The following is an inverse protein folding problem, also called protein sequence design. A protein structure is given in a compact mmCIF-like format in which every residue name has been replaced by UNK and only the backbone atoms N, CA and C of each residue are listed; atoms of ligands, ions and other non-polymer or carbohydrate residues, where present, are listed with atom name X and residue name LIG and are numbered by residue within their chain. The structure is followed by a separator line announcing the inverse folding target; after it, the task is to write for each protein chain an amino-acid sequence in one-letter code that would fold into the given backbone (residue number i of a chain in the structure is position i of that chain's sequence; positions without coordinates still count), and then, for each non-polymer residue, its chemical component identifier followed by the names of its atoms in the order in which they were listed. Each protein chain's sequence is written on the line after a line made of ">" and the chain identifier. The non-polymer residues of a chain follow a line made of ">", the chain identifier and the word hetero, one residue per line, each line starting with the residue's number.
data_IF_131862549987
#
_entry.id   IF_131862549987
#
_cell.length_a   1.000
_cell.length_b   1.000
_cell.length_c   1.000
_cell.angle_alpha   90.00
_cell.angle_beta   90.00
_cell.angle_gamma   90.00
#
_symmetry.space_group_name_H-M   'P 1'
#
loop_
_entity.id
_entity.type
_entity.pdbx_description
1 polymer ?
#
# COMPACT_ATOMS: atom_id res chain seq x y z
N UNK A 1 -4.28 1.90 -5.65
CA UNK A 1 -4.64 0.31 -6.17
C UNK A 1 -3.81 -0.22 -7.32
N UNK A 2 -3.98 -1.18 -7.48
CA UNK A 2 -2.50 -2.19 -8.46
C UNK A 2 -3.38 -1.40 -9.93
N UNK A 3 -4.54 -1.06 -10.33
CA UNK A 3 -5.38 -0.94 -11.50
C UNK A 3 -4.92 0.76 -11.92
N UNK A 4 -4.02 1.82 -10.82
CA UNK A 4 -3.52 2.99 -10.69
C UNK A 4 -2.01 2.60 -11.21
N UNK A 5 -1.56 1.27 -11.11
CA UNK A 5 0.09 1.59 -11.23
C UNK A 5 0.58 0.61 -12.31
N UNK A 6 -0.66 0.26 -13.07
CA UNK A 6 -0.48 -0.80 -14.43
C UNK A 6 -0.52 0.43 -15.44
N UNK A 7 -0.79 1.21 -15.14
CA UNK A 7 -0.67 2.75 -15.94
C UNK A 7 0.27 3.94 -15.81
N UNK A 8 1.05 3.37 -14.81
CA UNK A 8 2.39 4.14 -14.62
C UNK A 8 3.56 3.11 -14.95
N UNK A 9 4.99 3.80 -14.89
CA UNK A 9 6.25 2.94 -15.07
C UNK A 9 6.25 1.95 -14.20
N UNK A 10 7.04 1.00 -14.26
CA UNK A 10 7.10 -0.04 -13.59
C UNK A 10 8.15 -0.23 -12.53
N UNK A 11 8.19 -0.57 -11.55
CA UNK A 11 8.48 -0.79 -9.77
C UNK A 11 7.75 -0.39 -9.20
N UNK A 12 6.62 1.09 -9.89
CA UNK A 12 5.75 1.80 -8.50
C UNK A 12 5.21 1.35 -7.69
N UNK A 13 5.07 0.66 -6.34
CA UNK A 13 3.94 0.33 -5.09
C UNK A 13 3.00 0.48 -4.97
N UNK A 14 2.01 -0.46 -4.47
CA UNK A 14 0.57 -0.11 -4.93
C UNK A 14 -0.06 -0.50 -3.88
N UNK A 15 -1.09 0.43 -3.25
CA UNK A 15 -2.23 -0.03 -2.08
C UNK A 15 -2.07 -1.58 -1.39
N UNK A 16 -2.17 -2.63 -2.69
CA UNK A 16 -2.20 -3.72 -2.02
C UNK A 16 -1.12 -4.27 -1.44
N UNK A 17 0.03 -3.98 -2.17
CA UNK A 17 1.72 -4.67 -2.15
C UNK A 17 2.07 -3.90 -0.61
N UNK A 18 1.79 -2.84 -0.25
CA UNK A 18 2.27 -1.70 0.84
C UNK A 18 1.20 -2.16 1.84
N UNK A 19 0.17 -2.43 2.09
CA UNK A 19 -1.24 -2.87 3.13
C UNK A 19 -0.65 -4.35 3.74
N UNK A 20 -0.41 -5.27 2.39
CA UNK A 20 0.18 -6.35 2.99
C UNK A 20 1.40 -6.37 3.34
N UNK A 21 2.32 -5.14 2.99
CA UNK A 21 3.39 -5.47 3.80
C UNK A 21 3.72 -4.73 5.39
N UNK A 22 2.40 -3.86 5.68
CA UNK A 22 2.10 -3.63 7.06
C UNK A 22 1.60 -4.45 7.47
N UNK A 23 0.18 -5.22 7.41
CA UNK A 23 0.26 -6.10 7.97
C UNK A 23 0.77 -7.29 8.67
N UNK A 24 2.01 -7.75 7.44
CA UNK A 24 2.79 -8.91 7.79
C UNK A 24 3.83 -8.23 8.98
N UNK A 25 3.51 -7.18 8.98
CA UNK A 25 4.48 -6.85 10.45
C UNK A 25 4.04 -7.24 11.77
N UNK A 26 2.28 -7.82 11.62
CA UNK A 26 2.15 -8.06 12.83
C UNK A 26 0.55 -7.28 13.65
N UNK A 27 -0.01 -7.41 14.46
CA UNK A 27 -0.85 -6.18 15.17
C UNK A 27 0.38 -5.00 15.85
N UNK A 28 -0.44 -3.75 15.30
CA UNK A 28 0.48 -2.71 16.79
C UNK A 28 1.83 -2.24 16.15
N UNK A 29 1.86 -2.91 14.80
CA UNK A 29 2.92 -2.45 14.20
C UNK A 29 2.93 -1.47 12.51
N UNK A 30 3.50 -0.58 12.45
CA UNK A 30 4.16 0.56 13.32
C UNK A 30 3.86 0.96 14.72
N UNK A 31 4.06 1.49 15.42
CA UNK A 31 3.78 1.71 16.58
C UNK A 31 2.99 3.57 16.49
N UNK A 32 2.97 3.93 15.24
CA UNK A 32 2.48 5.14 14.72
C UNK A 32 0.97 5.21 14.36
N UNK A 33 0.13 5.58 14.14
CA UNK A 33 -1.24 5.43 13.98
C UNK A 33 -1.01 5.98 12.44
N UNK A 34 -1.54 5.01 11.27
CA UNK A 34 -1.60 5.33 10.09
C UNK A 34 -2.79 5.33 9.44
N UNK A 35 -2.78 6.22 7.87
CA UNK A 35 -4.13 5.67 7.59
C UNK A 35 -3.51 5.51 5.99
N UNK A 36 -3.74 4.79 5.68
CA UNK A 36 -3.15 3.94 4.42
C UNK A 36 -4.21 4.40 2.85
N UNK A 37 -4.26 5.25 2.30
CA UNK A 37 -5.34 5.42 1.48
C UNK A 37 -5.01 4.81 -0.47
N UNK A 38 -6.07 4.21 -0.65
CA UNK A 38 -5.89 3.13 -2.34
C UNK A 38 -6.51 4.25 -3.02
N UNK A 39 -5.75 5.24 -4.27
CA UNK A 39 -6.12 6.04 -5.14
C UNK A 39 -6.42 5.19 -6.11
N UNK A 40 -7.41 5.57 -6.92
CA UNK A 40 -7.64 5.38 -8.97
C UNK A 40 -8.28 6.30 -9.25
N UNK A 41 -8.34 6.47 -10.67
CA UNK A 41 -8.96 7.25 -11.06
C UNK A 41 -10.50 7.56 -11.33
#
# INVERSE_FOLDING_TARGET
>A
MKSLSSNMSSGVPYYEGELYSVVRQGRGVPAVPLVILGIAP
#
